data_IF_585935353918
#
_entry.id   IF_585935353918
#
_cell.length_a   1.000
_cell.length_b   1.000
_cell.length_c   1.000
_cell.angle_alpha   90.00
_cell.angle_beta   90.00
_cell.angle_gamma   90.00
#
_symmetry.space_group_name_H-M   'P 1'
#
loop_
_entity.id
_entity.type
_entity.pdbx_description
1 polymer ?
#
# COMPACT_ATOMS: atom_id res chain seq x y z
N UNK A 1 13.59 5.96 24.25
CA UNK A 1 13.94 7.85 23.42
C UNK A 1 14.64 8.76 24.54
N UNK A 2 15.35 9.48 24.05
CA UNK A 2 16.36 10.74 24.87
C UNK A 2 15.92 11.56 24.34
N UNK A 3 16.00 12.81 25.40
CA UNK A 3 15.85 13.85 25.00
C UNK A 3 16.20 14.54 23.98
N UNK A 4 17.39 13.94 23.50
CA UNK A 4 17.69 14.64 21.66
C UNK A 4 16.42 14.30 20.81
N UNK A 5 16.19 13.17 20.61
CA UNK A 5 15.10 12.31 20.21
C UNK A 5 13.86 13.01 20.13
N UNK A 6 13.06 13.02 21.23
CA UNK A 6 12.29 14.62 21.38
C UNK A 6 12.34 15.95 20.51
N UNK A 7 13.64 16.41 20.73
CA UNK A 7 13.73 17.64 19.95
C UNK A 7 13.72 17.40 18.96
N UNK A 8 14.21 16.55 17.73
CA UNK A 8 14.12 15.98 16.79
C UNK A 8 12.65 15.79 16.21
N UNK A 9 12.55 15.23 17.05
CA UNK A 9 10.31 14.74 16.54
C UNK A 9 9.68 16.08 16.27
N UNK A 10 9.96 16.72 17.26
CA UNK A 10 9.46 18.02 17.69
C UNK A 10 9.72 19.39 16.19
N UNK A 11 10.88 19.18 16.37
CA UNK A 11 11.68 20.07 14.91
C UNK A 11 10.89 19.77 13.58
N UNK A 12 10.85 17.98 13.33
CA UNK A 12 10.31 17.80 12.01
C UNK A 12 8.86 17.97 11.94
N UNK A 13 8.02 17.90 13.36
CA UNK A 13 6.56 18.24 13.56
C UNK A 13 6.40 19.62 13.22
N UNK A 14 7.18 20.56 13.63
CA UNK A 14 7.11 21.64 14.00
C UNK A 14 6.08 22.83 12.25
N UNK A 15 6.59 22.24 11.24
CA UNK A 15 6.03 22.77 10.01
C UNK A 15 5.88 21.80 9.48
N UNK A 16 5.13 20.49 10.07
CA UNK A 16 4.21 19.40 9.02
C UNK A 16 3.29 19.55 9.06
N UNK A 17 3.12 19.89 7.45
CA UNK A 17 1.49 20.17 7.52
C UNK A 17 0.70 18.78 6.86
N UNK A 18 -0.22 17.95 7.92
CA UNK A 18 -0.41 16.67 6.88
C UNK A 18 -1.35 16.72 5.45
N UNK A 19 -0.56 15.92 4.79
CA UNK A 19 -1.01 15.84 3.46
C UNK A 19 -2.19 15.82 3.50
N UNK A 20 -3.42 17.00 2.41
CA UNK A 20 -4.80 16.57 2.48
C UNK A 20 -5.01 15.16 2.20
N UNK A 21 -6.49 14.66 3.05
CA UNK A 21 -6.61 13.62 2.91
C UNK A 21 -7.01 13.28 1.29
N UNK A 22 -6.68 12.19 0.56
CA UNK A 22 -7.83 12.26 -0.71
C UNK A 22 -8.64 11.31 -0.06
N UNK A 23 -9.74 11.94 -0.94
CA UNK A 23 -10.87 11.93 -0.84
C UNK A 23 -11.59 11.54 -2.11
N UNK A 24 -11.80 9.68 -2.27
CA UNK A 24 -12.13 9.21 -3.46
C UNK A 24 -13.55 9.80 -3.19
N UNK A 25 -13.86 10.54 -4.63
CA UNK A 25 -14.80 10.78 -4.95
C UNK A 25 -16.18 9.50 -5.86
N UNK A 26 -15.33 8.40 -6.18
CA UNK A 26 -15.53 7.05 -6.73
C UNK A 26 -16.27 6.27 -5.43
N UNK A 27 -16.94 5.77 -5.30
CA UNK A 27 -17.15 5.04 -4.25
C UNK A 27 -16.40 3.59 -3.72
N UNK A 28 -16.29 2.62 -5.59
CA UNK A 28 -15.99 1.63 -5.62
C UNK A 28 -14.23 2.08 -5.58
N UNK A 29 -13.38 2.82 -5.83
CA UNK A 29 -12.17 3.29 -5.41
C UNK A 29 -11.76 3.24 -4.29
N UNK A 30 -13.33 3.59 -3.18
CA UNK A 30 -12.83 4.42 -1.86
C UNK A 30 -12.74 2.65 -1.25
N UNK A 31 -13.79 1.96 -1.59
CA UNK A 31 -13.89 0.48 -0.98
C UNK A 31 -12.66 -0.30 -1.33
N UNK A 32 -12.56 -0.34 -2.60
CA UNK A 32 -10.90 -1.11 -3.01
C UNK A 32 -9.49 -0.46 -1.96
N UNK A 33 -9.29 1.05 -2.00
CA UNK A 33 -8.73 1.48 -1.23
C UNK A 33 -8.41 1.03 0.52
N UNK A 34 -10.11 1.05 1.03
CA UNK A 34 -10.48 0.40 2.36
C UNK A 34 -9.47 -1.02 2.16
N UNK A 35 -10.19 -1.99 1.02
CA UNK A 35 -9.95 -3.52 1.02
C UNK A 35 -8.02 -3.78 0.89
N UNK A 36 -7.81 -2.64 0.34
CA UNK A 36 -6.04 -3.02 0.02
C UNK A 36 -5.35 -2.18 1.66
N UNK A 37 -5.91 -1.30 1.74
CA UNK A 37 -5.48 -1.08 3.49
C UNK A 37 -5.19 -2.27 4.67
N UNK A 38 -6.35 -2.34 4.64
CA UNK A 38 -6.38 -4.04 5.56
C UNK A 38 -5.79 -4.93 5.00
N UNK A 39 -5.57 -5.51 3.67
CA UNK A 39 -4.61 -6.56 3.46
C UNK A 39 -3.18 -6.21 3.69
N UNK A 40 -3.02 -4.98 2.90
CA UNK A 40 -1.23 -4.60 3.46
C UNK A 40 -0.85 -4.35 5.07
N UNK A 41 -2.03 -3.93 5.20
CA UNK A 41 -2.01 -4.07 7.07
C UNK A 41 -1.51 -5.25 7.62
N UNK A 42 -2.55 -5.89 7.14
CA UNK A 42 -2.36 -7.32 7.79
C UNK A 42 -1.37 -8.38 7.27
N UNK A 43 -0.62 -8.32 6.25
CA UNK A 43 0.75 -8.70 5.28
C UNK A 43 1.87 -8.04 6.28
N UNK A 44 1.65 -6.73 6.30
CA UNK A 44 2.79 -5.89 7.46
C UNK A 44 2.84 -6.53 9.00
N UNK A 45 1.53 -7.02 9.52
CA UNK A 45 1.74 -7.47 10.80
C UNK A 45 2.16 -9.12 10.76
N UNK A 46 2.08 -9.74 9.82
CA UNK A 46 2.71 -10.81 9.60
C UNK A 46 3.48 -11.49 9.72
N UNK A 47 4.29 -9.81 9.31
CA UNK A 47 5.86 -9.90 8.83
C UNK A 47 6.19 -10.03 7.94
N UNK A 48 5.04 -9.70 6.51
CA UNK A 48 5.34 -9.78 5.25
C UNK A 48 5.69 -8.82 4.69
N UNK A 49 6.75 -8.56 3.55
CA UNK A 49 7.06 -7.26 2.97
C UNK A 49 6.48 -6.94 1.57
N UNK A 50 5.52 -5.86 1.08
CA UNK A 50 5.00 -6.35 -0.23
C UNK A 50 6.10 -6.14 -1.09
N UNK A 51 6.36 -6.62 -2.19
CA UNK A 51 7.00 -6.01 -3.27
C UNK A 51 6.96 -4.82 -3.73
N UNK A 52 7.36 -4.30 -4.62
CA UNK A 52 7.22 -2.85 -5.42
C UNK A 52 5.93 -2.92 -6.21
N UNK A 53 6.15 -4.78 -6.95
CA UNK A 53 5.49 -4.56 -8.21
C UNK A 53 3.82 -5.21 -8.09
N UNK A 54 3.87 -6.08 -6.71
CA UNK A 54 3.42 -5.98 -5.69
C UNK A 54 1.97 -5.00 -5.20
N UNK A 55 2.66 -3.36 -4.90
CA UNK A 55 1.95 -2.34 -4.84
C UNK A 55 1.53 -1.73 -5.86
N UNK A 56 2.36 -1.68 -7.24
CA UNK A 56 1.98 -1.31 -8.48
C UNK A 56 0.53 -1.79 -9.28
N UNK A 57 0.66 -3.47 -8.80
CA UNK A 57 -0.39 -3.71 -9.04
C UNK A 57 -1.95 -3.60 -8.33
N UNK A 58 -1.77 -3.07 -7.03
CA UNK A 58 -2.92 -3.03 -5.76
C UNK A 58 -2.96 -1.54 -6.78
N UNK A 59 -2.02 -0.48 -6.85
CA UNK A 59 -2.34 0.69 -7.21
C UNK A 59 -3.88 0.88 -8.34
N UNK A 60 -2.94 -0.16 -9.27
CA UNK A 60 -3.68 -0.10 -10.48
C UNK A 60 -5.60 -0.78 -10.77
N UNK A 61 -5.85 -1.45 -9.42
CA UNK A 61 -6.68 -2.46 -9.31
C UNK A 61 -7.73 -0.99 -8.86
N UNK A 62 -6.95 -0.48 -7.56
CA UNK A 62 -7.89 0.69 -6.97
C UNK A 62 -8.56 1.60 -8.04
N UNK A 63 -7.61 1.73 -8.94
CA UNK A 63 -7.60 3.29 -10.07
C UNK A 63 -8.80 2.75 -10.52
N UNK A 64 -9.08 1.04 -10.85
CA UNK A 64 -9.84 0.76 -11.99
C UNK A 64 -9.62 0.08 -12.92
N UNK A 65 -8.18 0.17 -13.38
CA UNK A 65 -7.60 -0.11 -14.40
C UNK A 65 -7.17 -1.31 -14.43
N UNK A 66 -7.53 -2.78 -13.83
CA UNK A 66 -7.47 -3.64 -13.76
C UNK A 66 -8.71 -4.26 -12.83
N UNK A 67 -9.81 -5.25 -13.39
CA UNK A 67 -10.35 -6.17 -12.85
C UNK A 67 -10.20 -6.99 -11.54
N UNK A 68 -10.57 -7.54 -10.95
CA UNK A 68 -10.17 -8.88 -10.00
C UNK A 68 -9.56 -10.32 -10.70
N UNK A 69 -10.18 -10.59 -12.01
CA UNK A 69 -9.51 -11.74 -12.64
C UNK A 69 -8.44 -11.21 -13.11
N UNK A 70 -7.96 -10.03 -13.90
CA UNK A 70 -6.82 -9.67 -13.89
C UNK A 70 -5.63 -9.68 -12.87
N UNK A 71 -5.99 -8.73 -11.49
CA UNK A 71 -5.29 -8.96 -10.62
C UNK A 71 -4.74 -10.16 -10.33
N UNK A 72 -6.01 -11.48 -9.95
CA UNK A 72 -5.55 -12.57 -9.42
C UNK A 72 -4.56 -13.16 -10.19
N UNK A 73 -5.01 -12.90 -11.92
CA UNK A 73 -3.74 -13.86 -12.81
C UNK A 73 -2.48 -13.14 -12.68
N UNK A 74 -1.98 -11.87 -12.51
CA UNK A 74 -0.95 -11.09 -12.21
C UNK A 74 -0.48 -11.81 -10.64
N UNK A 75 -0.95 -11.87 -9.65
CA UNK A 75 -0.22 -12.30 -8.21
C UNK A 75 0.01 -13.48 -8.56
N UNK A 76 -0.58 -14.35 -9.49
CA UNK A 76 -0.10 -15.85 -10.17
C UNK A 76 0.88 -16.16 -10.67
N UNK A 77 1.24 -15.06 -11.53
CA UNK A 77 2.86 -14.97 -12.47
C UNK A 77 3.59 -14.11 -11.26
N UNK A 78 3.22 -13.56 -10.47
CA UNK A 78 4.41 -13.22 -9.64
C UNK A 78 5.06 -13.99 -8.46
N UNK A 79 4.23 -14.79 -7.93
CA UNK A 79 4.37 -15.64 -7.31
C UNK A 79 4.97 -17.05 -7.94
N UNK A 80 4.86 -17.52 -9.25
CA UNK A 80 5.59 -18.43 -9.84
C UNK A 80 6.92 -18.62 -9.31
N UNK A 81 7.46 -19.77 -9.24
CA UNK A 81 8.76 -19.81 -8.60
C UNK A 81 9.76 -19.39 -10.51
N UNK A 82 10.60 -18.56 -10.09
CA UNK A 82 11.53 -18.86 -11.04
C UNK A 82 12.28 -19.68 -11.50
N UNK A 83 11.73 -20.43 -12.74
CA UNK A 83 12.46 -21.58 -13.10
C UNK A 83 13.59 -21.20 -12.83
N UNK A 84 14.66 -22.12 -12.39
CA UNK A 84 16.23 -22.09 -12.95
C UNK A 84 16.21 -23.09 -14.19
N UNK A 85 16.52 -21.99 -15.37
CA UNK A 85 17.05 -22.60 -16.40
C UNK A 85 18.38 -23.49 -16.27
#
# INVERSE_FOLDING_TARGET
>A
MNEDDWKRLADAYRDYVPPEPVVDTDPEVAKRRDAARDALGNMRLAGGVPSPEFLALTDRWIAGELDEEEVIAEIKRLSAPANPS
#
